data_IF_191120509677
#
_entry.id   IF_191120509677
#
_cell.length_a   1.000
_cell.length_b   1.000
_cell.length_c   1.000
_cell.angle_alpha   90.00
_cell.angle_beta   90.00
_cell.angle_gamma   90.00
#
_symmetry.space_group_name_H-M   'P 1'
#
loop_
_entity.id
_entity.type
_entity.pdbx_description
1 polymer ?
#
# COMPACT_ATOMS: atom_id res chain seq x y z
N UNK A 1 -0.30 -36.49 -3.18
CA UNK A 1 0.49 -35.26 -3.59
C UNK A 1 1.01 -34.36 -2.38
N UNK A 2 1.56 -35.18 -1.11
CA UNK A 2 1.53 -35.11 0.26
C UNK A 2 3.12 -35.28 0.18
N UNK A 3 4.16 -35.33 -0.52
CA UNK A 3 5.13 -35.80 -0.51
C UNK A 3 6.24 -34.42 -0.86
N UNK A 4 6.18 -33.80 -1.26
CA UNK A 4 6.82 -32.52 -1.72
C UNK A 4 6.96 -31.52 -0.68
N UNK A 5 6.38 -31.19 0.39
CA UNK A 5 6.31 -30.23 1.47
C UNK A 5 6.86 -30.78 2.67
N UNK A 6 7.24 -32.16 2.87
CA UNK A 6 7.65 -32.29 4.00
C UNK A 6 9.05 -32.30 4.57
N UNK A 7 10.21 -32.21 3.19
CA UNK A 7 11.76 -31.84 3.15
C UNK A 7 11.56 -30.54 3.90
N UNK A 8 10.59 -29.47 2.93
CA UNK A 8 10.74 -27.89 3.58
C UNK A 8 10.69 -27.95 5.19
N UNK A 9 10.02 -28.83 5.77
CA UNK A 9 9.51 -28.95 6.84
C UNK A 9 10.91 -29.24 7.93
N UNK A 10 11.09 -30.08 7.49
CA UNK A 10 12.32 -30.81 7.72
C UNK A 10 13.64 -30.39 8.39
N UNK A 11 13.78 -29.74 6.78
CA UNK A 11 15.24 -28.96 6.74
C UNK A 11 14.73 -27.81 7.52
N UNK A 12 13.58 -27.36 7.90
CA UNK A 12 13.41 -26.15 8.57
C UNK A 12 13.90 -26.20 10.33
N UNK A 13 12.99 -27.54 11.02
CA UNK A 13 13.27 -27.79 12.08
C UNK A 13 14.67 -28.25 12.65
N UNK A 14 15.18 -29.08 11.46
CA UNK A 14 16.62 -29.37 11.54
C UNK A 14 17.48 -27.62 11.97
N UNK A 15 17.43 -26.56 11.23
CA UNK A 15 17.90 -25.50 11.36
C UNK A 15 17.42 -24.53 12.89
N UNK A 16 16.36 -24.67 13.03
CA UNK A 16 15.85 -24.33 14.05
C UNK A 16 16.31 -25.10 15.85
N UNK A 17 16.65 -26.07 15.16
CA UNK A 17 16.71 -26.62 16.59
C UNK A 17 17.82 -26.21 17.70
N UNK A 18 18.81 -25.35 17.36
CA UNK A 18 20.10 -25.04 18.04
C UNK A 18 19.40 -23.31 18.17
N UNK A 19 18.71 -23.22 17.49
CA UNK A 19 17.94 -21.33 18.10
C UNK A 19 16.82 -21.78 18.72
N UNK A 20 16.08 -22.92 18.75
CA UNK A 20 14.30 -22.79 19.82
C UNK A 20 14.25 -21.98 20.66
N UNK A 21 15.51 -22.04 21.88
CA UNK A 21 15.16 -21.54 23.14
C UNK A 21 15.16 -19.91 22.93
N UNK A 22 15.56 -19.32 21.27
CA UNK A 22 15.36 -17.90 21.51
C UNK A 22 14.75 -17.50 20.86
N UNK A 23 13.68 -18.41 20.21
CA UNK A 23 12.57 -17.95 19.48
C UNK A 23 11.32 -17.71 20.16
N UNK A 24 10.30 -17.36 19.84
CA UNK A 24 9.53 -16.90 20.77
C UNK A 24 8.09 -17.57 20.11
N UNK A 25 7.24 -18.21 21.32
CA UNK A 25 6.23 -19.42 20.85
C UNK A 25 5.59 -18.92 19.30
N UNK A 26 4.76 -17.70 18.93
CA UNK A 26 3.94 -17.18 18.21
C UNK A 26 4.65 -17.14 17.29
N UNK A 27 5.75 -16.55 16.96
CA UNK A 27 7.11 -16.46 15.90
C UNK A 27 7.32 -17.87 14.97
N UNK A 28 7.34 -18.55 16.12
CA UNK A 28 7.49 -19.98 15.98
C UNK A 28 6.24 -20.80 14.94
N UNK A 29 4.68 -20.45 15.50
CA UNK A 29 4.24 -20.86 14.93
C UNK A 29 4.05 -20.60 13.51
N UNK A 30 4.04 -18.78 13.81
CA UNK A 30 3.52 -17.57 12.47
C UNK A 30 5.01 -18.68 11.06
N UNK A 31 6.35 -18.44 11.62
CA UNK A 31 7.17 -19.64 10.81
C UNK A 31 6.77 -20.88 10.11
N UNK A 32 6.08 -21.20 10.63
CA UNK A 32 5.30 -22.95 10.43
C UNK A 32 4.62 -23.02 8.97
N UNK A 33 3.05 -22.01 9.86
CA UNK A 33 2.19 -21.54 8.73
C UNK A 33 2.71 -20.65 7.55
N UNK A 34 3.72 -20.23 7.79
CA UNK A 34 4.47 -19.43 6.70
C UNK A 34 4.95 -20.71 5.31
N UNK A 35 5.32 -21.67 5.83
CA UNK A 35 5.64 -22.25 4.86
C UNK A 35 5.09 -23.56 4.58
N UNK A 36 3.78 -23.19 4.70
CA UNK A 36 2.26 -24.19 4.49
C UNK A 36 1.08 -23.41 4.28
N UNK A 37 1.45 -22.29 3.69
CA UNK A 37 0.83 -21.69 3.23
C UNK A 37 -0.91 -22.34 2.53
N UNK A 38 -0.76 -23.48 2.13
CA UNK A 38 -2.28 -24.57 1.60
C UNK A 38 -2.87 -25.25 2.83
N UNK A 39 -1.90 -25.43 3.39
CA UNK A 39 -2.68 -25.90 4.71
C UNK A 39 -3.46 -25.54 5.38
N UNK A 40 -4.38 -26.33 6.69
CA UNK A 40 -5.16 -25.64 7.10
C UNK A 40 -4.21 -24.81 8.18
N UNK A 41 -4.50 -23.86 9.02
CA UNK A 41 -3.73 -23.31 9.94
C UNK A 41 -3.67 -24.03 11.40
N UNK A 42 -2.90 -24.05 12.27
CA UNK A 42 -2.68 -25.02 13.24
C UNK A 42 -3.61 -24.95 13.90
N UNK A 43 -4.28 -26.22 14.30
CA UNK A 43 -5.44 -26.02 15.40
C UNK A 43 -7.00 -25.85 14.75
N UNK A 44 -6.61 -25.72 13.31
CA UNK A 44 -8.01 -25.48 13.12
C UNK A 44 -8.72 -26.94 12.55
N UNK A 45 -7.46 -27.83 12.13
CA UNK A 45 -8.53 -28.96 12.07
C UNK A 45 -8.79 -30.05 13.24
N UNK A 46 -9.78 -30.77 12.63
CA UNK A 46 -11.20 -31.13 13.42
C UNK A 46 -10.39 -32.38 14.12
N UNK A 47 -9.01 -32.60 13.20
CA UNK A 47 -8.49 -34.26 14.44
C UNK A 47 -7.30 -33.71 14.69
N UNK A 48 -6.25 -33.78 15.99
CA UNK A 48 -4.95 -33.25 16.07
C UNK A 48 -3.75 -33.76 15.65
N UNK A 49 -4.67 -34.92 14.98
CA UNK A 49 -3.50 -36.02 14.14
C UNK A 49 -3.34 -35.40 12.95
N UNK A 50 -4.12 -34.23 12.15
CA UNK A 50 -4.21 -33.99 10.92
C UNK A 50 -2.87 -32.76 10.74
N UNK A 51 -3.00 -31.94 12.29
CA UNK A 51 -1.65 -31.10 11.93
C UNK A 51 -0.34 -31.76 12.26
N UNK A 52 0.27 -30.80 11.29
CA UNK A 52 1.93 -30.86 10.79
C UNK A 52 3.24 -31.27 11.97
N UNK A 53 2.52 -30.77 13.20
CA UNK A 53 3.70 -30.94 14.25
C UNK A 53 2.70 -31.30 15.68
N UNK A 54 3.15 -31.53 17.02
CA UNK A 54 2.64 -31.98 17.97
C UNK A 54 2.97 -30.86 19.36
N UNK A 55 2.54 -29.94 20.05
CA UNK A 55 2.97 -29.57 21.03
C UNK A 55 2.35 -30.70 22.54
N UNK A 56 3.88 -30.88 22.94
CA UNK A 56 3.94 -31.29 24.53
C UNK A 56 4.23 -30.50 25.16
N UNK A 57 3.66 -30.32 26.54
CA UNK A 57 4.44 -29.99 27.18
C UNK A 57 6.20 -30.55 28.24
N UNK A 58 6.79 -29.85 28.60
CA UNK A 58 8.02 -30.18 29.08
C UNK A 58 7.75 -31.14 30.43
N UNK A 59 8.18 -32.15 30.83
CA UNK A 59 8.18 -32.62 32.30
C UNK A 59 8.83 -32.23 33.40
N UNK A 60 10.50 -31.52 32.84
CA UNK A 60 10.42 -30.97 33.71
C UNK A 60 10.43 -30.24 34.80
N UNK A 61 10.66 -30.52 36.07
CA UNK A 61 10.01 -29.13 37.53
C UNK A 61 11.32 -27.95 37.26
N UNK A 62 11.82 -27.49 36.70
CA UNK A 62 12.99 -26.84 36.61
C UNK A 62 12.38 -25.83 36.17
N UNK A 63 13.22 -23.95 36.73
CA UNK A 63 12.35 -23.01 35.51
C UNK A 63 12.90 -22.60 34.61
N UNK A 64 11.86 -22.71 34.20
CA UNK A 64 11.87 -22.98 32.48
C UNK A 64 12.75 -21.18 31.82
N UNK A 65 13.26 -21.02 30.78
CA UNK A 65 14.52 -20.31 30.52
C UNK A 65 14.22 -20.37 29.35
N UNK A 66 13.19 -20.85 29.01
CA UNK A 66 12.56 -20.39 27.15
C UNK A 66 11.08 -20.96 27.19
N UNK A 67 10.70 -20.22 26.12
CA UNK A 67 8.76 -21.31 25.97
C UNK A 67 9.11 -22.47 25.29
N UNK A 68 9.62 -22.22 24.04
CA UNK A 68 10.05 -23.57 23.74
C UNK A 68 11.42 -24.45 24.00
N UNK A 69 11.45 -25.22 24.51
CA UNK A 69 12.62 -26.36 25.13
C UNK A 69 13.75 -26.99 23.97
N UNK A 70 13.06 -28.22 23.23
CA UNK A 70 13.26 -28.92 22.23
C UNK A 70 12.09 -29.42 21.00
N UNK A 71 13.40 -29.93 20.34
CA UNK A 71 12.35 -30.51 19.11
C UNK A 71 12.60 -31.94 18.81
N UNK A 72 11.75 -33.07 19.86
CA UNK A 72 11.72 -34.49 19.35
C UNK A 72 11.87 -35.09 18.18
N UNK A 73 11.67 -35.66 17.45
CA UNK A 73 11.57 -36.19 16.08
C UNK A 73 12.23 -37.63 16.42
N UNK A 74 11.02 -38.47 16.55
CA UNK A 74 10.82 -39.92 16.47
C UNK A 74 10.27 -40.73 15.21
N UNK A 75 11.69 -41.92 14.65
CA UNK A 75 11.25 -42.03 13.19
C UNK A 75 9.60 -43.14 12.87
N UNK A 76 9.31 -42.19 11.81
CA UNK A 76 7.82 -42.53 11.96
C UNK A 76 6.60 -41.64 12.61
N UNK A 77 6.82 -40.83 13.61
CA UNK A 77 5.90 -39.54 14.09
C UNK A 77 5.97 -38.48 13.73
N UNK A 78 4.96 -37.91 13.87
CA UNK A 78 5.19 -35.77 13.67
C UNK A 78 6.26 -35.54 14.66
N UNK A 79 6.95 -34.96 14.12
CA UNK A 79 7.77 -33.82 15.16
C UNK A 79 6.84 -33.19 16.09
N UNK A 80 7.84 -33.36 17.72
CA UNK A 80 6.92 -32.81 18.52
C UNK A 80 7.62 -32.29 19.45
N UNK A 81 7.01 -30.81 20.11
CA UNK A 81 7.71 -29.72 20.47
C UNK A 81 7.94 -29.65 21.79
N UNK A 82 8.56 -29.36 22.60
CA UNK A 82 8.27 -29.34 23.98
C UNK A 82 7.92 -27.53 24.08
N UNK A 83 6.62 -27.21 25.17
CA UNK A 83 6.79 -25.98 25.35
C UNK A 83 6.77 -25.96 27.06
N UNK A 84 7.28 -25.17 27.73
CA UNK A 84 7.44 -25.04 29.22
C UNK A 84 6.30 -24.04 29.69
N UNK A 85 5.26 -23.39 28.82
CA UNK A 85 4.24 -23.01 29.39
C UNK A 85 2.82 -23.62 28.96
N UNK A 86 1.83 -23.60 29.56
CA UNK A 86 0.51 -23.53 29.65
C UNK A 86 0.69 -25.45 29.64
N UNK A 87 1.15 -26.29 30.46
CA UNK A 87 1.06 -27.52 30.36
C UNK A 87 -0.07 -27.90 31.68
N UNK A 88 -0.11 -29.47 30.83
CA UNK A 88 -1.66 -30.41 32.23
C UNK A 88 -0.20 -31.05 33.42
N UNK A 89 0.53 -30.57 32.96
CA UNK A 89 1.96 -31.25 33.20
C UNK A 89 3.08 -30.41 32.95
N UNK A 90 4.37 -30.75 34.40
CA UNK A 90 5.45 -29.30 34.46
C UNK A 90 5.11 -28.83 35.38
N UNK A 91 5.92 -27.34 35.25
CA UNK A 91 5.71 -26.22 36.42
C UNK A 91 4.59 -25.39 36.60
N UNK A 92 3.75 -25.07 35.79
CA UNK A 92 2.72 -24.64 35.76
C UNK A 92 1.38 -25.19 35.82
N UNK A 93 2.14 -26.83 36.08
CA UNK A 93 0.74 -27.57 36.30
C UNK A 93 -1.00 -27.47 36.89
N UNK A 94 -2.13 -27.49 36.11
CA UNK A 94 -3.00 -27.53 37.26
C UNK A 94 -3.52 -28.83 38.02
N UNK A 95 -2.92 -29.77 37.53
CA UNK A 95 -2.83 -31.47 38.32
C UNK A 95 -2.51 -31.72 39.37
N UNK A 96 -2.99 -32.34 40.65
CA UNK A 96 -2.22 -32.95 42.02
C UNK A 96 -1.16 -32.98 41.77
N UNK A 97 -0.07 -32.85 42.38
CA UNK A 97 1.38 -33.13 42.24
C UNK A 97 1.90 -34.65 42.54
N UNK A 98 0.94 -34.79 43.00
CA UNK A 98 1.05 -36.67 42.82
C UNK A 98 1.16 -37.23 41.23
N UNK A 99 0.70 -36.44 40.47
CA UNK A 99 0.41 -37.21 38.73
C UNK A 99 1.51 -36.22 38.22
N UNK A 100 2.07 -35.38 38.92
CA UNK A 100 3.02 -34.13 38.23
C UNK A 100 5.01 -35.04 38.42
N UNK A 101 4.02 -35.79 39.99
CA UNK A 101 5.77 -35.74 40.28
C UNK A 101 5.69 -37.50 39.52
N UNK A 102 5.04 -38.47 39.51
CA UNK A 102 5.08 -39.28 38.75
C UNK A 102 5.54 -39.49 37.29
N UNK A 103 5.15 -38.38 36.20
CA UNK A 103 5.74 -38.20 35.11
C UNK A 103 7.26 -37.34 35.23
N UNK A 104 7.22 -36.19 36.03
CA UNK A 104 8.57 -35.62 36.02
C UNK A 104 9.85 -36.90 36.64
N UNK A 105 9.24 -37.90 37.14
CA UNK A 105 10.55 -39.02 37.98
C UNK A 105 10.15 -40.31 36.94
N UNK A 106 9.51 -40.38 36.04
CA UNK A 106 9.44 -41.43 35.17
C UNK A 106 9.33 -42.53 35.51
N UNK A 107 7.92 -42.14 36.79
CA UNK A 107 7.81 -43.83 37.49
C UNK A 107 6.83 -45.04 36.71
N UNK A 108 6.65 -45.74 36.69
CA UNK A 108 6.49 -46.82 35.82
C UNK A 108 4.84 -46.45 35.66
N UNK A 109 4.45 -46.63 34.39
CA UNK A 109 2.95 -46.40 34.24
C UNK A 109 2.84 -45.02 33.24
N UNK A 110 3.95 -43.73 33.95
CA UNK A 110 3.85 -42.64 33.38
C UNK A 110 3.65 -41.94 32.12
N UNK A 111 3.76 -42.99 31.13
CA UNK A 111 3.50 -42.67 29.76
C UNK A 111 1.84 -42.77 29.34
N UNK A 112 0.97 -43.71 29.71
CA UNK A 112 -0.06 -43.45 29.58
C UNK A 112 -0.25 -42.45 29.76
N UNK A 113 -0.65 -42.02 30.99
CA UNK A 113 -1.26 -41.08 31.77
C UNK A 113 -0.50 -39.71 30.89
N UNK A 114 0.69 -39.40 30.42
CA UNK A 114 1.52 -38.35 29.69
C UNK A 114 0.54 -38.79 28.65
N UNK A 115 0.75 -39.62 27.47
CA UNK A 115 -0.17 -39.57 26.07
C UNK A 115 -1.49 -38.99 26.27
N UNK A 116 -1.89 -39.41 26.97
CA UNK A 116 -3.73 -39.15 27.62
C UNK A 116 -3.51 -37.65 27.54
N UNK A 117 -2.66 -36.81 28.87
CA UNK A 117 -2.86 -35.48 28.82
C UNK A 117 -1.90 -34.79 27.59
N UNK A 118 -1.51 -35.31 26.73
CA UNK A 118 -0.84 -34.47 25.40
C UNK A 118 -1.85 -34.69 24.49
N UNK A 119 -2.96 -35.99 24.06
CA UNK A 119 -3.76 -35.08 23.03
C UNK A 119 -4.83 -33.58 23.68
N UNK A 120 -5.05 -33.44 25.38
CA UNK A 120 -5.59 -32.07 25.56
C UNK A 120 -4.87 -31.41 25.13
N UNK A 121 -3.69 -30.92 25.78
CA UNK A 121 -1.93 -30.17 25.99
C UNK A 121 -2.08 -29.46 24.25
N UNK A 122 -1.75 -31.02 23.00
CA UNK A 122 -1.49 -29.80 21.84
C UNK A 122 -3.10 -29.21 21.61
N UNK A 123 -4.28 -29.58 21.89
CA UNK A 123 -5.15 -28.52 20.76
C UNK A 123 -5.32 -27.57 22.40
N UNK A 124 -5.16 -27.34 23.39
CA UNK A 124 -4.59 -26.17 24.44
C UNK A 124 -4.08 -25.33 23.60
N UNK A 125 -2.68 -25.57 23.38
CA UNK A 125 -1.71 -24.50 22.86
C UNK A 125 -2.08 -24.60 21.52
N UNK A 126 -2.63 -25.17 20.51
CA UNK A 126 -2.87 -24.62 19.36
C UNK A 126 -4.17 -23.51 19.24
N UNK A 127 -5.35 -24.01 20.50
CA UNK A 127 -6.31 -23.01 20.64
C UNK A 127 -5.73 -21.42 21.10
N UNK A 128 -4.74 -21.65 22.01
CA UNK A 128 -4.01 -20.53 22.60
C UNK A 128 -3.31 -19.52 21.39
N UNK A 129 -2.84 -19.93 20.52
CA UNK A 129 -1.95 -19.43 19.73
C UNK A 129 -2.96 -18.67 18.75
N UNK A 130 -4.27 -19.76 18.04
CA UNK A 130 -5.61 -19.30 17.37
C UNK A 130 -6.21 -18.01 18.33
N UNK A 131 -6.39 -18.00 19.48
CA UNK A 131 -6.68 -17.26 20.03
C UNK A 131 -5.87 -15.77 20.13
N UNK A 132 -4.66 -16.10 20.50
CA UNK A 132 -3.35 -14.72 19.98
C UNK A 132 -3.66 -14.19 18.42
N UNK A 133 -3.66 -15.12 16.99
CA UNK A 133 -3.65 -14.90 16.26
C UNK A 133 -4.46 -13.67 15.72
N UNK A 134 -5.90 -14.23 16.23
CA UNK A 134 -7.13 -13.47 16.22
C UNK A 134 -7.31 -11.92 16.96
N UNK A 135 -6.40 -11.78 17.47
CA UNK A 135 -6.35 -10.42 18.26
C UNK A 135 -4.95 -9.89 17.31
N UNK A 136 -3.90 -10.36 17.00
CA UNK A 136 -2.98 -9.98 16.34
C UNK A 136 -3.29 -9.42 15.13
N UNK A 137 -3.77 -8.41 14.68
CA UNK A 137 -4.10 -7.80 12.97
C UNK A 137 -2.22 -8.31 12.33
N UNK A 138 -1.49 -8.07 12.52
CA UNK A 138 -0.23 -7.93 11.76
C UNK A 138 0.28 -9.64 11.58
N UNK A 139 -0.34 -10.53 12.48
CA UNK A 139 -0.78 -12.32 12.37
C UNK A 139 -1.52 -12.34 11.37
N UNK A 140 -2.63 -11.94 11.19
CA UNK A 140 -3.66 -12.62 10.35
C UNK A 140 -4.00 -11.74 8.82
N UNK A 141 -2.64 -10.37 8.83
CA UNK A 141 -2.61 -9.51 7.52
C UNK A 141 -2.39 -10.72 6.27
N UNK A 142 -3.21 -10.81 5.41
CA UNK A 142 -2.84 -11.44 3.82
C UNK A 142 -2.55 -10.09 2.58
N UNK A 143 -1.30 -10.77 1.95
CA UNK A 143 -0.64 -9.64 1.19
C UNK A 143 -2.40 -9.27 0.50
N UNK A 144 -2.21 -7.46 -0.03
CA UNK A 144 -3.43 -7.56 -0.65
C UNK A 144 -4.67 -7.07 -0.07
N UNK A 145 -4.33 -7.34 1.13
CA UNK A 145 -5.43 -6.88 2.02
C UNK A 145 -6.73 -7.79 2.03
N UNK A 146 -6.66 -9.31 2.13
CA UNK A 146 -7.87 -10.14 2.06
C UNK A 146 -8.35 -10.88 2.86
N UNK A 147 -7.61 -10.59 4.09
CA UNK A 147 -7.93 -10.78 5.26
C UNK A 147 -9.19 -10.39 5.48
N UNK A 148 -10.56 -10.96 5.95
CA UNK A 148 -11.82 -10.53 6.91
C UNK A 148 -11.16 -8.92 7.49
N UNK A 149 -10.13 -8.75 8.49
CA UNK A 149 -10.23 -7.54 9.19
C UNK A 149 -9.87 -6.43 8.28
N UNK A 150 -9.01 -6.79 7.52
CA UNK A 150 -8.77 -6.17 6.18
C UNK A 150 -9.91 -5.33 5.42
N UNK A 151 -10.79 -6.61 4.97
CA UNK A 151 -11.99 -6.57 4.59
C UNK A 151 -12.72 -5.13 5.33
N UNK A 152 -13.13 -5.72 6.69
CA UNK A 152 -14.00 -5.03 7.40
C UNK A 152 -13.55 -3.54 7.58
N UNK A 153 -12.19 -3.02 7.83
CA UNK A 153 -11.39 -2.09 7.95
C UNK A 153 -11.56 -1.07 5.95
N UNK A 154 -11.72 -2.14 5.29
CA UNK A 154 -11.79 -1.25 3.96
C UNK A 154 -13.15 -0.64 4.08
N UNK A 155 -14.10 -1.93 4.09
CA UNK A 155 -15.49 -1.30 4.26
C UNK A 155 -15.62 -0.27 5.14
N UNK A 156 -15.38 0.59 5.86
CA UNK A 156 -15.46 2.12 6.44
C UNK A 156 -15.12 2.90 5.49
N UNK A 157 -14.95 2.81 4.34
CA UNK A 157 -14.37 3.83 3.24
C UNK A 157 -15.31 3.23 2.16
N UNK A 158 -15.93 2.81 2.00
CA UNK A 158 -16.58 2.29 1.07
C UNK A 158 -16.25 0.86 0.11
N UNK A 159 -14.86 0.48 0.26
CA UNK A 159 -13.78 -0.60 -0.13
C UNK A 159 -14.09 -2.16 0.00
N UNK A 160 -14.96 -2.51 0.70
CA UNK A 160 -15.12 -4.00 1.18
C UNK A 160 -16.23 -4.57 0.50
N UNK A 161 -16.29 -4.12 -0.64
CA UNK A 161 -17.48 -4.72 -1.54
C UNK A 161 -16.77 -6.09 -2.16
N UNK A 162 -17.31 -7.20 -1.79
CA UNK A 162 -16.46 -8.02 -3.08
C UNK A 162 -16.70 -7.39 -4.95
N UNK A 163 -15.21 -7.99 -4.91
CA UNK A 163 -15.11 -7.06 -6.26
C UNK A 163 -15.10 -5.67 -6.92
N UNK A 164 -14.97 -4.75 -6.22
CA UNK A 164 -14.50 -3.71 -5.96
C UNK A 164 -12.69 -3.43 -6.30
N UNK A 165 -12.30 -4.29 -5.96
CA UNK A 165 -10.39 -4.27 -6.11
C UNK A 165 -10.74 -4.29 -7.75
N UNK A 166 -11.26 -5.02 -8.18
CA UNK A 166 -11.26 -5.01 -9.26
C UNK A 166 -11.24 -4.07 -10.29
N UNK A 167 -11.89 -2.84 -9.78
CA UNK A 167 -12.58 -2.06 -10.45
C UNK A 167 -11.55 -0.53 -10.03
N UNK A 168 -10.60 -0.56 -9.28
CA UNK A 168 -9.60 0.12 -8.89
C UNK A 168 -8.41 -0.22 -9.43
N UNK A 169 -7.87 0.80 -9.80
CA UNK A 169 -6.21 0.93 -10.89
C UNK A 169 -5.11 0.47 -9.80
N UNK A 170 -5.32 0.61 -8.79
CA UNK A 170 -3.94 0.62 -7.43
C UNK A 170 -4.42 -0.84 -6.60
N UNK A 171 -3.37 -1.46 -5.89
CA UNK A 171 -3.76 -2.18 -4.93
C UNK A 171 -4.92 -1.63 -3.95
N UNK A 172 -5.15 -1.98 -3.26
CA UNK A 172 -6.67 -2.16 -2.25
C UNK A 172 -5.69 -1.40 -0.82
N UNK A 173 -4.84 -2.58 -0.79
CA UNK A 173 -4.03 -2.09 0.40
C UNK A 173 -3.14 -0.99 0.89
N UNK A 174 -2.99 -0.42 0.04
CA UNK A 174 -2.68 1.02 0.20
C UNK A 174 -3.67 1.85 0.85
N UNK A 175 -4.98 1.85 0.32
CA UNK A 175 -6.57 2.19 1.20
C UNK A 175 -6.24 2.24 2.33
N UNK A 176 -5.67 1.25 3.42
CA UNK A 176 -5.49 0.25 4.72
C UNK A 176 -4.51 1.72 5.54
N UNK A 177 -3.44 2.22 4.92
CA UNK A 177 -2.66 3.29 5.27
C UNK A 177 -3.46 4.30 5.79
N UNK A 178 -4.27 4.54 4.44
CA UNK A 178 -5.09 5.80 4.00
C UNK A 178 -5.98 6.07 4.69
N UNK A 179 -6.73 4.97 5.98
CA UNK A 179 -8.10 4.77 6.45
C UNK A 179 -8.53 5.85 6.99
N UNK A 180 -7.49 6.37 8.18
CA UNK A 180 -7.42 7.70 8.96
C UNK A 180 -8.18 8.59 8.07
N UNK A 181 -7.36 8.79 6.88
CA UNK A 181 -7.84 10.59 6.00
C UNK A 181 -9.11 9.66 5.25
N UNK A 182 -9.07 8.91 4.58
CA UNK A 182 -10.21 8.98 3.83
C UNK A 182 -11.74 8.54 4.42
N UNK A 183 -11.44 8.29 5.53
CA UNK A 183 -12.62 8.03 6.88
C UNK A 183 -13.34 9.64 7.15
N UNK A 184 -12.99 10.28 6.88
CA UNK A 184 -13.13 11.58 6.75
C UNK A 184 -14.44 12.10 5.93
N UNK A 185 -15.36 12.56 6.13
CA UNK A 185 -16.63 13.27 5.33
C UNK A 185 -15.63 14.38 4.68
N UNK A 186 -14.98 15.09 5.23
CA UNK A 186 -14.22 16.16 4.83
C UNK A 186 -13.02 16.33 3.95
N UNK A 187 -12.82 16.60 2.79
CA UNK A 187 -11.23 16.58 2.14
C UNK A 187 -10.68 17.56 2.29
N UNK A 188 -9.44 16.87 2.73
CA UNK A 188 -8.73 18.18 3.14
C UNK A 188 -7.23 17.98 2.34
N UNK A 189 -6.40 19.65 2.11
CA UNK A 189 -4.95 19.65 1.90
C UNK A 189 -3.99 18.52 2.56
N UNK A 190 -4.18 18.23 3.69
CA UNK A 190 -3.56 17.34 4.12
C UNK A 190 -3.80 15.57 3.93
N UNK A 191 -4.99 15.65 3.51
CA UNK A 191 -5.28 14.42 3.18
C UNK A 191 -4.39 13.89 1.57
N UNK A 192 -4.35 15.07 1.05
CA UNK A 192 -4.14 15.24 -0.54
C UNK A 192 -2.52 15.03 -0.48
N UNK A 193 -2.11 15.34 0.37
CA UNK A 193 -0.41 15.38 0.89
C UNK A 193 0.13 13.95 1.38
N UNK A 194 -1.05 13.26 2.53
CA UNK A 194 -0.70 12.27 3.01
C UNK A 194 -0.88 10.62 1.67
N UNK A 195 -1.75 11.50 0.74
CA UNK A 195 -1.99 10.10 -0.95
C UNK A 195 -0.76 10.03 -1.72
N UNK A 196 0.02 11.19 -1.98
CA UNK A 196 1.11 11.63 -2.22
C UNK A 196 2.38 11.21 -1.71
N UNK A 197 2.08 11.53 -0.39
CA UNK A 197 3.85 10.90 0.46
C UNK A 197 3.80 9.60 0.26
N UNK A 198 2.37 9.06 0.63
CA UNK A 198 2.49 7.09 0.43
C UNK A 198 3.25 6.73 -0.74
N UNK A 199 2.52 7.22 -2.06
CA UNK A 199 3.14 6.88 -3.51
C UNK A 199 4.31 6.92 -3.37
N UNK A 200 5.00 8.30 -3.01
CA UNK A 200 6.06 8.92 -3.33
C UNK A 200 6.96 9.73 -2.00
N UNK A 201 7.64 9.14 -2.05
CA UNK A 201 7.90 9.81 0.03
C UNK A 201 8.96 10.82 -0.15
N UNK A 202 9.84 10.66 -1.31
CA UNK A 202 10.74 11.97 -1.51
C UNK A 202 10.15 12.79 -2.32
N UNK A 203 8.94 13.03 -2.75
CA UNK A 203 8.20 13.96 -3.25
C UNK A 203 7.44 15.01 -2.73
N UNK A 204 7.89 16.15 -2.42
CA UNK A 204 6.98 17.17 -1.52
C UNK A 204 6.01 17.73 -2.70
N UNK A 205 4.83 18.26 -1.74
CA UNK A 205 3.65 18.64 -2.41
C UNK A 205 3.02 19.99 -1.84
N UNK A 206 2.98 20.73 -2.76
CA UNK A 206 1.91 21.66 -2.63
C UNK A 206 0.47 21.83 -3.59
N UNK A 207 -0.46 22.10 -2.17
CA UNK A 207 -1.44 22.63 -2.79
C UNK A 207 -2.19 23.62 -2.61
N UNK A 208 -2.69 23.91 -3.83
CA UNK A 208 -3.34 25.32 -4.31
C UNK A 208 -4.62 25.28 -4.68
N UNK A 209 -5.18 26.45 -3.44
CA UNK A 209 -6.69 26.59 -3.68
C UNK A 209 -7.02 27.44 -4.78
N UNK A 210 -8.56 27.05 -5.68
CA UNK A 210 -9.18 28.27 -5.75
C UNK A 210 -7.85 28.10 -7.51
N UNK A 211 -7.87 26.85 -7.88
CA UNK A 211 -7.18 27.39 -9.58
C UNK A 211 -7.90 27.57 -10.40
N UNK A 212 -7.51 28.54 -11.24
CA UNK A 212 -8.93 29.04 -12.28
C UNK A 212 -8.96 27.87 -13.32
N UNK A 213 -10.54 27.76 -13.37
CA UNK A 213 -10.95 26.72 -14.84
C UNK A 213 -11.70 27.92 -15.44
N UNK A 214 -11.41 27.47 -16.85
CA UNK A 214 -12.13 27.91 -17.79
C UNK A 214 -13.24 26.83 -17.92
N UNK A 215 -14.71 27.56 -18.40
CA UNK A 215 -16.01 26.48 -18.18
C UNK A 215 -16.68 27.26 -19.33
N UNK A 216 -17.06 26.00 -20.26
CA UNK A 216 -18.20 26.87 -21.35
C UNK A 216 -19.42 27.12 -20.61
N UNK A 217 -20.09 28.15 -21.21
CA UNK A 217 -21.19 28.33 -20.61
C UNK A 217 -22.26 27.57 -21.48
N UNK A 218 -23.62 26.76 -21.15
CA UNK A 218 -24.54 26.01 -21.70
C UNK A 218 -25.62 27.11 -22.49
N UNK A 219 -25.84 28.47 -21.67
CA UNK A 219 -26.95 29.13 -22.47
C UNK A 219 -26.01 30.71 -22.21
N UNK A 220 -24.93 30.69 -23.18
CA UNK A 220 -24.33 31.83 -23.37
C UNK A 220 -25.47 33.44 -23.70
N UNK A 221 -25.45 34.62 -23.10
CA UNK A 221 -26.32 35.75 -23.31
C UNK A 221 -26.08 36.47 -24.51
N UNK A 222 -26.80 36.14 -25.19
CA UNK A 222 -26.98 37.29 -26.45
C UNK A 222 -26.96 38.50 -26.44
N UNK A 223 -26.84 39.19 -26.81
CA UNK A 223 -27.25 40.87 -26.99
C UNK A 223 -28.56 40.81 -28.05
N UNK A 224 -29.58 40.88 -28.31
CA UNK A 224 -30.71 40.97 -29.20
C UNK A 224 -31.48 42.31 -28.54
N UNK A 225 -32.01 42.65 -29.50
CA UNK A 225 -33.16 43.53 -28.99
C UNK A 225 -34.54 42.96 -28.65
N UNK A 226 -34.62 41.61 -28.95
CA UNK A 226 -35.99 40.54 -28.36
C UNK A 226 -35.58 40.54 -26.83
N UNK A 227 -34.67 40.59 -26.67
CA UNK A 227 -34.20 40.03 -24.82
C UNK A 227 -32.89 40.78 -24.13
N UNK A 228 -32.81 42.22 -24.24
CA UNK A 228 -32.21 42.95 -23.36
C UNK A 228 -31.73 42.85 -22.16
N UNK A 229 -30.43 42.98 -22.03
CA UNK A 229 -29.66 42.52 -20.94
C UNK A 229 -29.78 43.29 -20.11
N UNK A 230 -30.04 42.88 -18.91
CA UNK A 230 -30.20 44.23 -17.92
C UNK A 230 -28.78 43.74 -16.40
N UNK A 231 -27.65 44.59 -16.55
CA UNK A 231 -26.55 44.72 -15.31
C UNK A 231 -27.16 44.57 -13.90
N UNK A 232 -28.43 44.33 -13.90
CA UNK A 232 -29.03 43.72 -12.73
C UNK A 232 -29.05 42.49 -12.04
N UNK A 233 -28.92 41.70 -13.13
CA UNK A 233 -28.56 40.39 -13.30
C UNK A 233 -27.03 39.41 -13.68
N UNK A 234 -26.33 40.68 -13.64
CA UNK A 234 -24.90 40.54 -13.56
C UNK A 234 -24.89 39.07 -14.49
N UNK A 235 -25.05 39.51 -15.62
CA UNK A 235 -24.59 38.20 -16.88
C UNK A 235 -23.60 38.02 -17.26
N UNK A 236 -23.02 37.10 -17.68
CA UNK A 236 -21.73 36.87 -17.68
C UNK A 236 -21.64 36.76 -19.52
N UNK A 237 -20.89 37.94 -19.78
CA UNK A 237 -20.74 37.88 -21.48
C UNK A 237 -19.47 37.07 -22.56
N UNK A 238 -20.03 36.24 -23.11
CA UNK A 238 -19.39 35.55 -23.93
C UNK A 238 -20.01 33.99 -24.20
N UNK A 239 -18.83 32.84 -24.18
CA UNK A 239 -19.50 32.00 -24.49
C UNK A 239 -18.42 30.96 -23.14
N UNK A 240 -17.28 31.57 -22.25
CA UNK A 240 -16.86 30.72 -21.38
C UNK A 240 -16.99 31.97 -20.67
N UNK A 241 -17.07 31.08 -18.88
CA UNK A 241 -16.53 31.98 -17.75
C UNK A 241 -15.30 31.38 -17.25
N UNK A 242 -15.06 31.93 -16.00
CA UNK A 242 -14.14 31.14 -14.98
C UNK A 242 -14.28 30.72 -13.86
N UNK A 243 -14.41 29.14 -13.56
CA UNK A 243 -14.73 29.12 -12.24
C UNK A 243 -13.31 29.00 -11.63
N UNK A 244 -13.42 29.20 -10.08
CA UNK A 244 -12.56 28.93 -8.91
C UNK A 244 -12.45 28.40 -8.20
N UNK A 245 -13.85 27.31 -8.39
CA UNK A 245 -14.06 26.60 -7.29
C UNK A 245 -14.10 25.54 -7.22
N UNK A 246 -14.39 24.63 -8.41
CA UNK A 246 -14.30 23.61 -8.65
C UNK A 246 -12.87 22.91 -8.83
N UNK A 247 -11.74 23.61 -9.05
CA UNK A 247 -10.18 22.77 -9.02
C UNK A 247 -9.18 23.10 -7.96
N UNK A 248 -8.39 22.36 -7.68
CA UNK A 248 -7.12 22.59 -7.18
C UNK A 248 -5.84 22.32 -7.73
N UNK A 249 -4.54 23.19 -7.85
CA UNK A 249 -3.44 22.78 -8.22
C UNK A 249 -2.64 22.23 -7.28
N UNK A 250 -2.10 20.85 -7.98
CA UNK A 250 -1.22 20.05 -7.01
C UNK A 250 -0.03 19.93 -7.86
N UNK A 251 0.97 20.78 -7.17
CA UNK A 251 2.19 20.93 -7.83
C UNK A 251 3.23 19.48 -6.51
N UNK A 252 3.74 18.45 -7.66
CA UNK A 252 4.42 18.26 -6.93
C UNK A 252 6.38 18.25 -6.95
N UNK A 253 6.68 18.12 -6.33
CA UNK A 253 8.41 18.47 -6.20
C UNK A 253 9.26 17.99 -5.96
N UNK A 254 10.30 17.13 -6.89
CA UNK A 254 11.23 15.92 -6.45
C UNK A 254 12.47 16.10 -7.07
N UNK A 255 13.32 15.34 -6.07
CA UNK A 255 15.33 15.82 -6.72
C UNK A 255 15.11 14.37 -6.91
N UNK A 256 14.62 13.54 -6.22
CA UNK A 256 14.97 11.76 -6.75
C UNK A 256 14.56 11.50 -8.18
N UNK A 257 15.97 11.25 -8.75
CA UNK A 257 15.88 10.31 -10.11
C UNK A 257 15.05 9.12 -10.21
N UNK A 258 15.16 8.19 -9.22
CA UNK A 258 13.67 7.19 -9.85
C UNK A 258 12.76 7.67 -9.62
N UNK A 259 12.22 8.66 -8.15
CA UNK A 259 10.65 9.37 -8.52
C UNK A 259 10.27 9.69 -10.15
N UNK A 260 11.07 10.69 -10.71
CA UNK A 260 11.56 11.19 -11.33
C UNK A 260 11.01 10.30 -12.74
N UNK A 261 11.42 9.37 -12.76
CA UNK A 261 11.10 7.99 -13.56
C UNK A 261 9.85 7.98 -14.36
N UNK A 262 9.26 7.49 -12.47
CA UNK A 262 8.00 6.85 -12.16
C UNK A 262 6.73 7.71 -12.69
N UNK A 263 7.48 9.47 -12.34
CA UNK A 263 6.09 10.38 -12.45
C UNK A 263 6.27 10.54 -14.24
N UNK A 264 6.67 10.45 -14.48
CA UNK A 264 7.42 10.68 -16.46
C UNK A 264 6.76 9.76 -17.27
N UNK A 265 6.04 9.59 -18.07
CA UNK A 265 5.79 8.91 -18.85
C UNK A 265 7.22 8.35 -20.31
N UNK A 266 7.15 6.91 -20.65
CA UNK A 266 6.15 6.11 -20.64
C UNK A 266 6.10 5.26 -19.30
N UNK A 267 7.40 5.14 -18.95
CA UNK A 267 7.77 4.06 -17.78
C UNK A 267 7.10 4.05 -16.25
N UNK A 268 6.53 5.49 -16.32
CA UNK A 268 5.69 6.01 -14.98
C UNK A 268 4.30 5.31 -14.33
N UNK A 269 4.43 4.62 -13.50
CA UNK A 269 2.94 3.82 -12.80
C UNK A 269 2.89 4.99 -11.83
N UNK A 270 3.39 6.16 -10.86
CA UNK A 270 3.30 6.58 -10.40
C UNK A 270 1.82 7.78 -10.36
N UNK A 271 1.89 8.07 -11.68
CA UNK A 271 0.77 9.23 -12.18
C UNK A 271 -0.38 8.40 -12.38
N UNK A 272 -0.50 7.29 -12.76
CA UNK A 272 -1.96 6.19 -12.73
C UNK A 272 -2.78 5.58 -11.68
N UNK A 273 -1.37 5.40 -10.45
CA UNK A 273 -1.62 4.92 -9.12
C UNK A 273 -2.23 6.62 -8.59
N UNK A 274 -1.72 7.64 -8.76
CA UNK A 274 -2.37 8.83 -8.03
C UNK A 274 -3.25 9.20 -8.51
N UNK A 275 -3.87 9.24 -10.07
CA UNK A 275 -5.15 9.51 -10.78
C UNK A 275 -6.24 8.49 -10.11
N UNK A 276 -6.00 7.10 -9.35
CA UNK A 276 -6.77 6.20 -9.28
C UNK A 276 -7.31 6.61 -7.67
N UNK A 277 -6.36 6.65 -6.42
CA UNK A 277 -6.28 7.39 -5.55
C UNK A 277 -7.02 9.00 -5.40
N UNK A 278 -6.38 9.48 -5.95
CA UNK A 278 -7.71 11.04 -6.76
C UNK A 278 -8.68 10.77 -6.91
N UNK A 279 -8.94 10.07 -7.60
CA UNK A 279 -10.64 9.59 -7.81
C UNK A 279 -11.45 8.89 -6.42
N UNK A 280 -11.06 8.05 -5.99
CA UNK A 280 -11.20 7.03 -4.91
C UNK A 280 -11.29 8.69 -3.28
N UNK A 281 -10.53 9.69 -3.62
CA UNK A 281 -10.42 10.98 -2.31
C UNK A 281 -11.18 12.12 -2.62
N UNK A 282 -10.87 12.68 -3.85
CA UNK A 282 -12.09 13.56 -4.29
C UNK A 282 -13.51 13.21 -5.15
N UNK A 283 -13.28 12.25 -5.79
CA UNK A 283 -15.03 11.74 -6.65
C UNK A 283 -15.12 12.46 -7.65
N UNK A 284 -16.33 12.48 -7.47
CA UNK A 284 -17.15 13.81 -8.21
C UNK A 284 -17.01 15.18 -8.43
N UNK A 285 -16.21 15.68 -6.72
CA UNK A 285 -16.94 17.02 -6.32
C UNK A 285 -15.87 18.06 -6.68
N UNK A 286 -14.20 18.09 -6.81
CA UNK A 286 -13.02 18.78 -7.27
C UNK A 286 -12.44 18.36 -7.96
N UNK A 287 -11.68 18.66 -9.45
CA UNK A 287 -10.69 18.76 -10.32
C UNK A 287 -9.51 18.88 -9.89
N UNK A 288 -8.36 18.32 -10.34
CA UNK A 288 -7.12 18.42 -10.11
C UNK A 288 -6.58 18.73 -11.02
N UNK A 289 -5.67 19.86 -11.70
CA UNK A 289 -4.60 19.91 -12.15
C UNK A 289 -3.44 19.60 -11.13
N UNK A 290 -2.15 18.91 -11.91
CA UNK A 290 -1.09 18.45 -11.95
C UNK A 290 -0.33 18.56 -12.58
N UNK A 291 1.09 19.47 -11.56
CA UNK A 291 2.50 19.65 -11.89
C UNK A 291 3.23 19.16 -11.35
N UNK A 292 4.34 19.00 -12.15
CA UNK A 292 5.85 18.38 -11.78
C UNK A 292 6.98 19.23 -11.59
N UNK A 293 7.20 19.75 -10.91
CA UNK A 293 8.48 21.10 -10.75
C UNK A 293 10.06 19.50 -10.67
N UNK A 294 10.76 19.70 -11.39
CA UNK A 294 11.79 18.83 -11.49
C UNK A 294 13.53 19.28 -11.82
N UNK A 295 14.24 19.89 -11.02
CA UNK A 295 15.79 19.81 -11.15
C UNK A 295 15.83 20.01 -13.01
N UNK A 296 16.38 20.75 -14.00
CA UNK A 296 16.54 20.22 -15.30
C UNK A 296 17.57 19.12 -15.29
N UNK A 297 18.79 19.14 -14.34
CA UNK A 297 19.55 18.20 -14.26
C UNK A 297 19.28 16.38 -14.50
N UNK A 298 18.04 16.28 -13.88
CA UNK A 298 17.32 14.82 -13.76
C UNK A 298 16.29 14.86 -14.95
N UNK A 299 16.68 15.53 -15.85
CA UNK A 299 16.10 15.64 -17.26
C UNK A 299 16.60 15.54 -18.76
N UNK A 300 16.89 13.81 -19.12
CA UNK A 300 17.71 13.74 -20.48
C UNK A 300 16.76 14.96 -21.28
N UNK A 301 18.44 15.59 -22.20
CA UNK A 301 17.98 16.45 -23.54
C UNK A 301 17.02 15.70 -24.52
N UNK A 302 16.74 16.49 -25.31
CA UNK A 302 15.67 15.84 -26.19
C UNK A 302 16.51 15.04 -26.91
N UNK A 303 16.05 13.99 -27.46
CA UNK A 303 16.28 13.33 -28.19
C UNK A 303 15.49 12.75 -29.55
N UNK A 304 15.99 12.35 -30.49
CA UNK A 304 14.95 11.75 -31.70
C UNK A 304 15.28 10.45 -31.65
N UNK A 305 14.26 9.12 -31.18
CA UNK A 305 14.06 7.92 -31.35
C UNK A 305 13.65 7.13 -32.86
N UNK A 306 14.42 6.14 -33.02
CA UNK A 306 13.77 5.62 -34.31
C UNK A 306 12.83 4.65 -33.12
N UNK A 307 13.44 3.78 -32.53
CA UNK A 307 12.71 2.58 -31.53
C UNK A 307 11.29 3.25 -31.00
N UNK A 308 10.07 2.40 -31.18
CA UNK A 308 8.71 2.86 -30.63
C UNK A 308 8.93 2.76 -29.00
N UNK A 309 8.46 3.77 -28.39
CA UNK A 309 8.62 3.92 -27.11
C UNK A 309 9.31 4.45 -26.45
N UNK A 310 10.79 4.60 -27.11
CA UNK A 310 12.11 5.31 -26.16
C UNK A 310 11.97 6.41 -26.67
N UNK A 311 11.19 7.26 -27.46
CA UNK A 311 11.09 8.55 -27.80
C UNK A 311 10.36 9.64 -26.88
N UNK A 312 11.05 10.51 -26.69
CA UNK A 312 10.64 11.68 -26.13
C UNK A 312 9.41 12.15 -26.47
N UNK A 313 8.63 12.38 -25.23
CA UNK A 313 6.95 13.13 -25.25
C UNK A 313 7.68 14.39 -25.41
N UNK A 314 6.72 15.26 -26.67
CA UNK A 314 6.65 16.77 -26.60
C UNK A 314 5.63 17.29 -25.57
N UNK A 315 6.73 18.01 -24.28
CA UNK A 315 5.74 18.97 -24.26
C UNK A 315 5.55 17.95 -22.52
N UNK A 316 6.39 17.09 -22.70
CA UNK A 316 6.40 16.46 -20.95
C UNK A 316 8.04 15.47 -20.66
N UNK A 317 8.50 15.03 -21.49
CA UNK A 317 10.23 14.58 -21.29
C UNK A 317 11.19 15.87 -22.34
N UNK A 318 10.68 15.79 -23.24
CA UNK A 318 11.37 16.51 -24.27
C UNK A 318 11.89 18.03 -23.47
N UNK A 319 12.87 18.40 -23.32
CA UNK A 319 13.40 19.39 -22.70
C UNK A 319 14.86 20.22 -23.96
N UNK A 320 14.81 21.00 -24.32
CA UNK A 320 16.16 21.39 -25.63
C UNK A 320 17.00 21.30 -24.42
N UNK A 321 18.40 21.11 -25.18
CA UNK A 321 19.94 21.01 -24.98
C UNK A 321 20.13 22.82 -24.56
N UNK A 322 20.76 23.13 -23.03
CA UNK A 322 21.16 24.31 -22.83
C UNK A 322 22.39 24.47 -23.44
N UNK A 323 22.90 25.35 -24.22
CA UNK A 323 23.73 25.58 -25.13
C UNK A 323 24.87 25.84 -23.83
N UNK A 324 25.97 25.47 -23.39
CA UNK A 324 27.41 26.08 -22.38
C UNK A 324 27.44 27.86 -23.27
N UNK A 325 27.84 28.18 -22.22
CA UNK A 325 28.77 29.57 -22.80
C UNK A 325 29.71 29.50 -23.65
N UNK A 326 30.38 28.69 -23.64
CA UNK A 326 31.81 28.12 -24.67
C UNK A 326 31.15 27.71 -26.09
N UNK A 327 30.18 26.65 -25.77
CA UNK A 327 29.27 26.52 -27.63
C UNK A 327 28.57 28.14 -28.04
N UNK A 328 27.66 28.60 -27.16
CA UNK A 328 27.11 30.10 -27.36
C UNK A 328 28.62 30.81 -28.34
N UNK A 329 29.51 30.32 -27.62
CA UNK A 329 30.61 31.75 -28.33
C UNK A 329 31.06 30.79 -29.52
N UNK A 330 30.95 29.72 -29.74
CA UNK A 330 31.35 28.93 -31.07
C UNK A 330 30.76 29.41 -32.21
N UNK A 331 29.02 29.16 -32.22
CA UNK A 331 28.23 29.47 -32.70
C UNK A 331 27.82 31.04 -33.18
N UNK A 332 28.31 31.67 -32.31
CA UNK A 332 28.30 33.22 -32.61
C UNK A 332 29.67 33.68 -33.24
N UNK A 333 30.65 32.79 -33.52
CA UNK A 333 31.96 33.50 -34.18
C UNK A 333 31.69 33.11 -35.39
N UNK A 334 30.52 32.63 -36.09
CA UNK A 334 30.40 31.92 -37.37
C UNK A 334 29.27 33.31 -37.90
N UNK A 335 28.49 33.84 -36.88
CA UNK A 335 27.77 34.45 -37.17
C UNK A 335 27.87 35.95 -36.95
N UNK A 336 28.48 36.45 -37.65
CA UNK A 336 28.85 38.20 -37.42
C UNK A 336 27.61 39.05 -38.08
N UNK A 337 27.03 39.68 -36.56
CA UNK A 337 26.06 40.87 -36.83
C UNK A 337 24.66 40.25 -36.15
N UNK A 338 25.06 40.05 -35.00
CA UNK A 338 23.47 40.99 -34.29
C UNK A 338 23.43 41.27 -33.04
N UNK A 339 23.21 42.44 -32.76
CA UNK A 339 23.00 42.98 -31.35
C UNK A 339 23.64 43.12 -29.97
N UNK A 340 24.89 43.94 -29.45
CA UNK A 340 25.66 44.29 -28.47
C UNK A 340 24.40 44.71 -27.65
N UNK A 341 23.51 44.02 -27.12
CA UNK A 341 22.37 44.29 -26.13
C UNK A 341 22.10 43.89 -24.96
N UNK A 342 22.37 42.06 -24.58
CA UNK A 342 21.93 41.46 -23.80
C UNK A 342 22.89 40.92 -22.78
N UNK A 343 24.23 41.42 -22.93
CA UNK A 343 25.40 41.05 -22.31
C UNK A 343 25.12 42.06 -20.93
N UNK A 344 24.54 42.14 -20.01
CA UNK A 344 24.20 43.03 -18.33
C UNK A 344 23.61 42.23 -17.68
N UNK A 345 23.26 40.58 -17.38
CA UNK A 345 22.75 40.70 -16.41
C UNK A 345 23.06 38.98 -15.87
N UNK A 346 24.38 39.42 -15.18
CA UNK A 346 24.96 38.43 -13.89
C UNK A 346 23.76 37.63 -13.30
N UNK A 347 23.26 36.75 -13.61
CA UNK A 347 22.65 35.87 -12.94
C UNK A 347 23.11 35.58 -11.86
N UNK A 348 23.85 36.14 -10.74
CA UNK A 348 23.54 35.44 -9.20
C UNK A 348 22.13 35.14 -8.87
N UNK A 349 21.84 33.83 -9.53
CA UNK A 349 20.64 33.05 -8.90
C UNK A 349 21.15 31.72 -8.77
N UNK A 350 21.50 31.53 -7.42
CA UNK A 350 21.92 29.34 -6.97
C UNK A 350 20.45 29.13 -6.90
N UNK A 351 19.49 29.74 -7.92
CA UNK A 351 18.06 28.83 -7.48
C UNK A 351 18.00 27.96 -8.48
N UNK A 352 18.13 26.48 -8.76
CA UNK A 352 18.71 25.49 -9.21
C UNK A 352 17.37 25.66 -9.96
N UNK A 353 17.88 25.65 -11.34
CA UNK A 353 17.00 26.08 -12.64
C UNK A 353 15.70 24.20 -12.75
N UNK A 354 14.56 24.94 -12.28
CA UNK A 354 13.33 23.82 -11.43
C UNK A 354 12.58 24.15 -13.36
N UNK A 355 12.36 23.20 -13.86
CA UNK A 355 11.67 22.77 -15.11
C UNK A 355 9.98 22.57 -14.62
N UNK A 356 9.20 23.02 -14.83
CA UNK A 356 7.51 22.68 -14.69
C UNK A 356 7.38 22.26 -15.92
N UNK A 357 6.36 20.63 -15.70
CA UNK A 357 6.17 19.72 -16.51
C UNK A 357 4.36 19.72 -16.34
N UNK A 358 3.26 19.97 -16.59
CA UNK A 358 1.90 19.56 -16.46
C UNK A 358 1.68 18.13 -17.08
N UNK A 359 1.63 17.35 -15.87
CA UNK A 359 0.84 16.42 -15.56
C UNK A 359 -0.66 16.10 -16.60
N UNK A 360 -1.27 16.72 -16.42
CA UNK A 360 -2.45 16.35 -16.98
C UNK A 360 -3.41 17.29 -15.55
N UNK A 361 -4.48 16.48 -16.05
CA UNK A 361 -5.91 17.04 -15.07
C UNK A 361 -6.42 16.11 -15.01
N UNK A 362 -6.86 15.61 -13.20
CA UNK A 362 -7.88 14.70 -12.95
C UNK A 362 -9.32 15.61 -13.53
N UNK A 363 -10.66 15.00 -14.05
CA UNK A 363 -11.31 15.31 -14.07
C UNK A 363 -12.37 14.52 -13.48
N UNK A 364 -12.82 15.36 -12.20
CA UNK A 364 -14.28 14.65 -11.64
C UNK A 364 -15.82 14.44 -12.77
N UNK A 365 -15.83 12.75 -12.34
CA UNK A 365 -16.90 12.25 -13.17
C UNK A 365 -18.29 13.16 -13.37
N UNK A 366 -18.61 13.77 -14.49
CA UNK A 366 -19.89 14.60 -14.55
C UNK A 366 -20.95 13.87 -13.94
N UNK A 367 -21.93 14.71 -13.28
CA UNK A 367 -22.89 13.96 -11.92
C UNK A 367 -23.77 13.24 -13.05
N UNK A 368 -23.64 13.61 -14.38
CA UNK A 368 -25.27 13.44 -15.76
C UNK A 368 -24.58 11.69 -15.97
N UNK A 369 -23.44 10.97 -15.61
CA UNK A 369 -23.17 10.17 -15.23
C UNK A 369 -23.66 9.02 -14.28
N UNK A 370 -24.04 9.04 -13.61
CA UNK A 370 -24.16 8.76 -12.57
C UNK A 370 -25.74 8.34 -12.50
N UNK A 371 -26.84 9.65 -13.16
CA UNK A 371 -28.20 9.64 -13.49
C UNK A 371 -28.53 8.94 -14.20
N UNK A 372 -27.75 8.79 -15.41
CA UNK A 372 -28.23 7.71 -16.88
C UNK A 372 -28.09 6.35 -16.50
N UNK A 373 -27.27 6.04 -15.20
CA UNK A 373 -26.86 4.56 -14.79
C UNK A 373 -28.01 4.17 -13.93
N UNK A 374 -28.73 5.24 -13.47
CA UNK A 374 -29.68 5.11 -12.39
C UNK A 374 -31.06 4.94 -13.22
N UNK A 375 -31.58 5.13 -14.16
CA UNK A 375 -32.71 4.93 -14.65
C UNK A 375 -33.03 3.59 -15.44
N UNK A 376 -31.93 2.86 -16.18
CA UNK A 376 -31.93 1.40 -16.60
C UNK A 376 -32.29 0.66 -15.85
N UNK A 377 -31.83 0.75 -14.06
CA UNK A 377 -31.96 -0.49 -13.18
C UNK A 377 -32.47 -0.33 -12.04
N UNK A 378 -33.60 -0.44 -11.87
CA UNK A 378 -34.41 0.19 -10.70
C UNK A 378 -34.17 -0.10 -9.30
N UNK A 379 -34.08 1.16 -8.75
CA UNK A 379 -33.92 1.31 -7.28
C UNK A 379 -32.90 0.31 -6.38
N UNK A 380 -31.57 0.35 -6.57
CA UNK A 380 -30.63 0.09 -5.53
C UNK A 380 -29.55 0.68 -6.68
N UNK A 381 -29.08 1.87 -5.56
CA UNK A 381 -28.18 2.80 -6.15
C UNK A 381 -27.30 3.48 -5.10
N UNK A 382 -26.24 3.20 -4.79
CA UNK A 382 -25.29 3.40 -3.84
C UNK A 382 -24.44 3.91 -4.29
#
# INVERSE_FOLDING_TARGET
MDRESQPELATLITQLKDKLPLINFYRFCQLLESIQPEQPGLGSTVHPHDDPIRFRPHPGMGFPVSELKAIETEPGDKPSIRTTFLGLYGVESPLPPSYVDDIAQQREGHEAVMDFLDLFNHRLTTQFYRIWRKYSYPATFKAGGKDETSQYLLGLIGLGIPGCAAHIGTPTSRFLALLGTMRLPTRTTEGICALIKLLAPHTAVTVTRHDQRRIPLDNPVKMSCRSPVSLAHKPVLGKSGIDVNSQVLLTLTTTDPEEVRQWLPPEGQLHADLMALLHAYLGSRVHARLQLRIPRELLPDARLSVISGQGMKLGQTAVMRRLSSVEVKNVMTDNKMVDKKMAGKKLTDNKMNRITIGLGRYQAAPEQVYRKETDEYGNYRF
#
